data_IF_014824630331
#
_entry.id   IF_014824630331
#
_cell.length_a   1.000
_cell.length_b   1.000
_cell.length_c   1.000
_cell.angle_alpha   90.00
_cell.angle_beta   90.00
_cell.angle_gamma   90.00
#
_symmetry.space_group_name_H-M   'P 1'
#
loop_
_entity.id
_entity.type
_entity.pdbx_description
1 polymer ?
#
# COMPACT_ATOMS: atom_id res chain seq x y z
N UNK A 1 30.15 -13.93 -11.41
CA UNK A 1 29.89 -14.35 -10.30
C UNK A 1 28.44 -14.76 -11.69
N UNK A 2 27.86 -16.01 -11.35
CA UNK A 2 26.48 -16.39 -11.62
C UNK A 2 25.66 -16.72 -10.81
N UNK A 3 24.42 -15.76 -10.76
CA UNK A 3 23.25 -15.24 -10.25
C UNK A 3 22.17 -16.57 -10.46
N UNK A 4 21.78 -16.55 -9.98
CA UNK A 4 20.44 -17.35 -9.89
C UNK A 4 19.14 -16.82 -11.21
N UNK A 5 18.23 -17.21 -11.69
CA UNK A 5 17.71 -16.82 -12.59
C UNK A 5 16.24 -16.41 -12.67
N UNK A 6 15.70 -16.56 -11.24
CA UNK A 6 14.97 -15.69 -10.70
C UNK A 6 15.08 -14.18 -9.95
N UNK A 7 16.45 -14.16 -10.11
CA UNK A 7 16.77 -12.60 -9.94
C UNK A 7 16.64 -11.58 -11.12
N UNK A 8 16.36 -12.41 -12.32
CA UNK A 8 16.38 -11.61 -13.19
C UNK A 8 14.71 -11.24 -13.37
N UNK A 9 13.81 -11.46 -12.44
CA UNK A 9 12.40 -11.40 -12.59
C UNK A 9 12.08 -10.53 -11.59
N UNK A 10 13.13 -10.21 -10.15
CA UNK A 10 12.42 -9.57 -9.62
C UNK A 10 12.83 -7.81 -9.79
N UNK A 11 11.58 -7.02 -9.63
CA UNK A 11 11.40 -5.43 -9.74
C UNK A 11 11.88 -4.75 -8.68
N UNK A 12 11.82 -3.68 -8.92
CA UNK A 12 12.16 -2.57 -7.74
C UNK A 12 10.84 -1.47 -7.62
N UNK A 13 11.09 -0.76 -6.80
CA UNK A 13 9.89 0.67 -6.78
C UNK A 13 10.75 1.77 -7.16
N UNK A 14 10.62 2.61 -8.47
CA UNK A 14 10.93 3.73 -8.56
C UNK A 14 11.01 4.65 -7.98
N UNK A 15 10.25 4.83 -6.56
CA UNK A 15 10.22 5.69 -5.63
C UNK A 15 11.33 6.26 -5.41
N UNK A 16 12.53 4.94 -4.75
CA UNK A 16 13.60 5.97 -4.51
C UNK A 16 14.64 6.08 -5.09
N UNK A 17 14.46 5.61 -6.73
CA UNK A 17 15.34 6.50 -7.38
C UNK A 17 14.96 8.06 -7.98
N UNK A 18 13.86 8.20 -7.86
CA UNK A 18 13.07 9.75 -8.01
C UNK A 18 13.56 10.36 -7.01
N UNK A 19 13.64 9.69 -5.76
CA UNK A 19 14.13 10.52 -4.63
C UNK A 19 15.61 10.92 -4.53
N UNK A 20 16.77 9.60 -4.45
CA UNK A 20 17.99 9.99 -5.01
C UNK A 20 18.28 11.08 -6.36
N UNK A 21 17.32 10.94 -7.49
CA UNK A 21 17.56 12.01 -8.37
C UNK A 21 17.55 13.71 -7.53
N UNK A 22 16.07 13.10 -7.18
CA UNK A 22 16.07 14.85 -6.29
C UNK A 22 16.91 15.68 -5.54
N UNK A 23 17.14 14.73 -4.52
CA UNK A 23 18.31 14.69 -3.56
C UNK A 23 19.39 15.32 -4.26
N UNK A 24 19.71 14.43 -5.63
CA UNK A 24 21.08 15.27 -6.22
C UNK A 24 20.80 16.52 -6.76
N UNK A 25 19.69 16.82 -7.16
CA UNK A 25 19.35 18.22 -7.54
C UNK A 25 19.01 19.03 -6.45
N UNK A 26 18.48 18.64 -5.20
CA UNK A 26 19.10 20.03 -3.76
C UNK A 26 20.51 19.79 -3.75
N UNK A 27 21.51 18.89 -3.93
CA UNK A 27 23.02 19.12 -3.48
C UNK A 27 23.19 20.37 -4.52
N UNK A 28 22.85 20.83 -5.54
CA UNK A 28 23.05 21.64 -6.69
C UNK A 28 22.04 23.02 -6.39
N UNK A 29 21.90 23.22 -5.37
CA UNK A 29 21.18 23.66 -4.88
C UNK A 29 19.33 24.59 -5.14
N UNK A 30 19.06 23.39 -6.22
CA UNK A 30 17.78 23.60 -6.51
C UNK A 30 16.59 23.12 -5.41
N UNK A 31 15.26 23.88 -5.25
CA UNK A 31 14.54 23.66 -4.33
C UNK A 31 13.52 22.51 -5.57
N UNK A 32 12.82 21.98 -4.24
CA UNK A 32 12.35 20.54 -4.81
C UNK A 32 11.41 20.47 -3.74
N UNK A 33 10.24 20.18 -4.55
CA UNK A 33 8.66 19.94 -3.26
C UNK A 33 8.69 18.37 -3.48
N UNK A 34 8.67 17.19 -2.67
CA UNK A 34 8.98 16.05 -2.74
C UNK A 34 7.50 15.60 -2.46
N UNK A 35 6.60 15.09 -3.27
CA UNK A 35 5.33 14.29 -3.50
C UNK A 35 5.95 12.87 -4.29
N UNK A 36 6.81 12.29 -4.14
CA UNK A 36 6.70 11.14 -4.64
C UNK A 36 7.06 9.46 -3.88
N UNK A 37 7.44 10.18 -2.67
CA UNK A 37 7.38 9.06 -1.27
C UNK A 37 6.31 8.93 -0.54
N UNK A 38 5.27 7.66 -0.53
CA UNK A 38 4.38 7.17 -0.32
C UNK A 38 4.86 7.11 1.59
N UNK A 39 5.11 8.23 2.26
CA UNK A 39 5.34 8.32 3.79
C UNK A 39 4.51 9.25 4.29
N UNK A 40 3.67 8.91 5.62
CA UNK A 40 3.03 9.87 6.71
C UNK A 40 4.37 10.84 7.20
N UNK A 41 4.20 11.99 7.13
CA UNK A 41 5.05 13.65 7.22
C UNK A 41 5.01 13.43 9.22
N UNK A 42 3.98 12.84 9.12
CA UNK A 42 3.93 13.20 11.08
C UNK A 42 5.10 11.99 11.66
N UNK A 43 5.25 12.11 12.57
CA UNK A 43 5.90 11.61 13.54
C UNK A 43 5.11 10.81 14.61
N UNK A 44 5.71 9.52 14.72
CA UNK A 44 5.32 8.54 15.35
C UNK A 44 4.48 9.07 16.97
N UNK A 45 2.85 8.77 17.43
CA UNK A 45 2.77 9.37 18.43
C UNK A 45 3.70 9.30 19.63
N UNK A 46 3.20 10.44 20.66
CA UNK A 46 4.10 10.48 22.06
C UNK A 46 4.04 8.48 22.57
N UNK A 47 2.81 8.59 23.04
CA UNK A 47 2.55 7.30 23.45
C UNK A 47 3.28 6.17 23.13
N UNK A 48 3.19 5.82 21.58
CA UNK A 48 3.82 4.93 21.18
C UNK A 48 5.46 4.90 20.88
N UNK A 49 5.85 5.79 20.70
CA UNK A 49 7.82 5.95 21.32
C UNK A 49 7.49 5.65 22.98
N UNK A 50 6.92 6.27 23.47
CA UNK A 50 7.05 6.11 25.53
C UNK A 50 7.05 4.38 25.56
N UNK A 51 6.32 4.16 25.21
CA UNK A 51 5.98 1.95 25.12
C UNK A 51 6.84 1.73 24.84
N UNK A 52 7.75 1.89 23.69
CA UNK A 52 9.09 1.46 22.91
C UNK A 52 10.48 1.71 24.26
N UNK A 53 10.36 3.09 24.21
CA UNK A 53 11.63 3.20 25.35
C UNK A 53 11.28 2.39 26.90
N UNK A 54 10.06 2.10 26.73
CA UNK A 54 9.80 1.20 29.05
C UNK A 54 9.96 0.22 28.37
N UNK A 55 9.42 -0.29 27.22
CA UNK A 55 10.02 -2.00 26.59
C UNK A 55 11.41 -2.56 26.05
N UNK A 56 12.14 -1.40 26.02
CA UNK A 56 13.33 -1.51 26.16
C UNK A 56 14.57 -1.39 27.72
N UNK A 57 13.82 -0.77 28.57
CA UNK A 57 14.30 -0.40 29.86
C UNK A 57 13.93 -1.71 30.49
N UNK A 58 12.61 -2.25 30.57
CA UNK A 58 12.10 -3.49 30.63
C UNK A 58 12.77 -4.80 30.12
N UNK A 59 13.71 -4.82 29.30
CA UNK A 59 14.62 -6.01 28.84
C UNK A 59 14.56 -6.48 27.98
N UNK A 60 12.98 -5.94 27.12
CA UNK A 60 12.25 -6.53 25.62
C UNK A 60 13.02 -6.68 24.46
N UNK A 61 14.49 -7.08 25.25
CA UNK A 61 15.89 -7.01 24.04
C UNK A 61 15.99 -8.97 23.68
N UNK A 62 15.32 -9.29 23.81
CA UNK A 62 15.64 -11.47 23.53
C UNK A 62 14.74 -11.29 22.52
N UNK A 63 15.07 -12.39 22.05
CA UNK A 63 14.52 -13.47 21.11
C UNK A 63 12.54 -13.79 21.82
N UNK A 64 12.01 -13.21 20.34
CA UNK A 64 10.61 -13.97 20.88
C UNK A 64 10.12 -15.06 19.91
N UNK A 65 8.61 -15.25 20.16
CA UNK A 65 8.39 -16.67 18.58
C UNK A 65 8.32 -15.57 17.50
N UNK A 66 8.59 -16.62 16.35
CA UNK A 66 8.38 -16.18 15.23
C UNK A 66 7.69 -15.52 14.52
N UNK A 67 6.42 -16.10 15.14
CA UNK A 67 4.96 -15.52 14.76
C UNK A 67 4.73 -14.48 15.62
N UNK A 68 5.69 -13.83 16.20
CA UNK A 68 5.15 -12.99 17.46
C UNK A 68 4.73 -13.33 18.52
N UNK A 69 4.99 -12.04 19.60
CA UNK A 69 4.48 -11.96 20.43
C UNK A 69 3.26 -12.77 20.79
N UNK A 70 2.81 -14.05 21.62
CA UNK A 70 1.42 -14.49 22.26
C UNK A 70 0.27 -12.86 22.43
N UNK A 71 1.03 -12.71 23.22
CA UNK A 71 -0.22 -11.43 23.80
C UNK A 71 -1.07 -10.49 22.73
N UNK A 72 0.51 -10.02 21.91
CA UNK A 72 0.49 -9.17 20.77
C UNK A 72 0.00 -9.67 20.11
N UNK A 73 -0.08 -10.53 19.21
CA UNK A 73 -1.05 -11.62 18.23
C UNK A 73 -2.25 -11.57 18.58
N UNK A 74 -2.44 -11.52 19.64
CA UNK A 74 -4.24 -11.85 20.80
C UNK A 74 -4.86 -10.29 20.47
N UNK A 75 -4.12 -9.33 20.91
CA UNK A 75 -4.93 -8.14 20.52
C UNK A 75 -4.77 -7.60 19.13
N UNK A 76 -3.99 -8.14 18.14
CA UNK A 76 -4.58 -7.64 17.09
C UNK A 76 -5.74 -9.07 16.69
N UNK A 77 -6.03 -9.90 16.07
CA UNK A 77 -6.83 -10.57 16.16
C UNK A 77 -8.25 -10.41 17.27
N UNK A 78 -8.16 -10.16 18.57
CA UNK A 78 -9.55 -9.30 19.26
C UNK A 78 -10.36 -7.89 18.49
N UNK A 79 -8.84 -7.21 18.16
CA UNK A 79 -9.64 -6.00 17.21
C UNK A 79 -9.67 -5.82 15.66
N UNK A 80 -9.08 -7.18 15.25
CA UNK A 80 -10.04 -7.08 13.79
C UNK A 80 -11.10 -7.71 13.95
N UNK A 81 -11.74 -8.39 14.89
CA UNK A 81 -12.71 -9.10 14.95
C UNK A 81 -13.49 -8.09 15.65
N UNK A 82 -13.57 -7.34 16.38
CA UNK A 82 -14.40 -6.35 16.46
C UNK A 82 -14.16 -4.87 15.64
N UNK A 83 -13.63 -4.75 15.04
CA UNK A 83 -13.57 -3.29 14.18
C UNK A 83 -14.01 -3.60 12.64
N UNK A 84 -13.57 -4.97 12.28
CA UNK A 84 -13.92 -5.61 10.70
C UNK A 84 -14.64 -6.24 10.67
N UNK A 85 -15.05 -6.70 11.91
CA UNK A 85 -15.79 -8.32 11.55
C UNK A 85 -14.92 -9.61 11.14
N UNK A 86 -13.84 -9.80 10.95
CA UNK A 86 -13.02 -10.80 10.74
C UNK A 86 -13.06 -11.90 12.16
N UNK A 87 -13.51 -13.28 11.73
CA UNK A 87 -13.76 -14.09 12.43
C UNK A 87 -12.00 -14.91 13.08
N UNK A 88 -11.64 -14.06 13.67
CA UNK A 88 -9.87 -14.97 13.64
C UNK A 88 -9.52 -14.99 15.00
N UNK A 89 -8.59 -15.91 15.30
CA UNK A 89 -8.02 -16.08 16.98
C UNK A 89 -6.34 -15.41 16.10
N UNK A 90 -5.69 -15.43 17.65
CA UNK A 90 -4.15 -15.43 17.53
C UNK A 90 -3.05 -16.35 16.79
N UNK A 91 -3.86 -18.08 16.54
CA UNK A 91 -3.36 -18.52 16.07
C UNK A 91 -3.57 -18.18 14.25
N UNK A 92 -4.32 -17.27 13.45
CA UNK A 92 -4.46 -16.91 12.63
C UNK A 92 -3.14 -15.55 11.93
N UNK A 93 -2.83 -14.92 12.94
CA UNK A 93 -1.72 -13.96 13.08
C UNK A 93 -0.39 -14.06 13.21
N UNK A 94 0.06 -13.51 11.87
CA UNK A 94 1.59 -13.56 11.86
C UNK A 94 2.05 -12.37 12.32
N UNK A 95 3.07 -12.02 13.04
CA UNK A 95 3.69 -10.44 12.85
C UNK A 95 5.16 -10.48 11.95
N UNK A 96 5.20 -9.65 11.33
CA UNK A 96 6.41 -9.23 10.45
C UNK A 96 7.17 -8.13 11.07
N UNK A 97 8.33 -7.83 9.91
CA UNK A 97 9.14 -6.83 10.19
C UNK A 97 8.42 -5.83 8.94
N UNK A 98 7.79 -5.16 9.35
CA UNK A 98 6.81 -4.41 7.85
C UNK A 98 5.35 -5.37 7.29
N UNK A 99 4.69 -4.77 6.92
CA UNK A 99 3.81 -5.56 5.75
C UNK A 99 4.16 -6.33 4.77
N UNK A 100 5.21 -5.69 4.02
CA UNK A 100 5.79 -6.26 2.90
C UNK A 100 6.08 -7.94 3.23
N UNK A 101 6.68 -8.81 3.83
CA UNK A 101 7.11 -9.80 4.10
C UNK A 101 6.07 -10.87 4.32
N UNK A 102 4.50 -10.51 4.73
CA UNK A 102 3.80 -11.03 4.26
C UNK A 102 3.22 -11.50 3.08
N UNK A 103 2.88 -10.69 2.24
CA UNK A 103 2.76 -10.82 0.83
C UNK A 103 4.73 -12.03 0.11
N UNK A 104 5.43 -11.48 0.63
CA UNK A 104 6.12 -12.11 -0.05
C UNK A 104 6.55 -13.52 0.13
N UNK A 105 5.90 -13.85 1.79
CA UNK A 105 5.84 -15.35 2.52
C UNK A 105 4.97 -15.98 1.77
N UNK A 106 3.31 -15.22 2.03
CA UNK A 106 2.09 -15.80 1.36
C UNK A 106 2.40 -16.29 -0.20
N UNK A 107 3.17 -15.49 -1.06
CA UNK A 107 3.20 -15.89 -2.85
C UNK A 107 4.18 -17.17 -2.65
N UNK A 108 5.18 -17.51 -1.83
CA UNK A 108 6.08 -17.95 -1.52
C UNK A 108 5.72 -19.19 -0.91
N UNK A 109 4.46 -19.30 -0.29
CA UNK A 109 4.09 -20.17 0.51
C UNK A 109 2.52 -21.12 -0.32
N UNK A 110 2.05 -20.01 -1.56
CA UNK A 110 0.63 -20.50 -2.29
C UNK A 110 1.08 -20.71 -3.60
N UNK A 111 2.31 -20.26 -4.00
CA UNK A 111 2.18 -20.24 -5.86
C UNK A 111 3.52 -21.56 -6.49
N UNK A 112 3.32 -21.78 -6.91
CA UNK A 112 4.18 -22.72 -7.67
C UNK A 112 4.46 -22.25 -8.79
N UNK A 113 5.52 -22.50 -10.26
CA UNK A 113 5.91 -22.63 -11.30
C UNK A 113 4.43 -22.41 -12.41
N UNK A 114 4.09 -21.23 -13.32
CA UNK A 114 2.81 -21.34 -13.67
C UNK A 114 1.40 -21.31 -13.25
N UNK A 115 1.57 -21.04 -12.16
CA UNK A 115 -0.19 -20.31 -11.16
C UNK A 115 -0.51 -19.03 -11.58
N UNK A 116 -1.30 -18.47 -11.52
CA UNK A 116 -1.78 -17.26 -12.32
C UNK A 116 -1.85 -16.48 -10.68
N UNK A 117 -1.84 -15.47 -10.74
CA UNK A 117 -1.89 -14.41 -9.68
C UNK A 117 -2.76 -13.16 -10.34
N UNK A 118 -3.81 -12.80 -10.38
CA UNK A 118 -4.56 -12.03 -10.86
C UNK A 118 -4.26 -10.42 -9.98
N UNK A 119 -3.97 -9.38 -10.55
CA UNK A 119 -4.19 -8.25 -9.66
C UNK A 119 -4.13 -7.18 -10.29
N UNK A 120 -4.34 -5.91 -9.73
CA UNK A 120 -5.02 -4.71 -10.27
C UNK A 120 -3.97 -3.66 -11.11
N UNK A 121 -4.43 -2.98 -11.88
CA UNK A 121 -2.96 -2.37 -12.48
C UNK A 121 -3.76 -1.01 -13.03
N UNK A 122 -3.12 -0.07 -12.73
CA UNK A 122 -2.11 -0.10 -12.37
C UNK A 122 -2.08 -0.18 -10.67
N UNK A 123 -0.80 -0.77 -10.22
CA UNK A 123 -0.88 -0.94 -8.71
C UNK A 123 0.10 -0.69 -7.95
N UNK A 124 0.42 -1.02 -6.64
CA UNK A 124 2.17 -1.01 -6.30
C UNK A 124 3.38 -2.25 -7.04
N UNK A 125 3.97 -1.98 -7.12
CA UNK A 125 4.71 -2.68 -8.47
C UNK A 125 5.17 -3.82 -7.92
N UNK A 126 5.45 -4.09 -6.65
CA UNK A 126 6.12 -5.42 -6.51
C UNK A 126 4.98 -6.37 -5.87
N UNK A 127 3.60 -6.61 -6.10
CA UNK A 127 2.66 -6.96 -6.49
C UNK A 127 3.32 -8.27 -7.71
N UNK A 128 3.41 -7.70 -8.51
CA UNK A 128 3.63 -8.41 -10.14
C UNK A 128 4.88 -8.89 -9.91
N UNK A 129 6.09 -7.75 -9.28
CA UNK A 129 7.31 -8.15 -8.89
C UNK A 129 7.98 -9.47 -8.33
N UNK A 130 6.88 -9.77 -7.29
CA UNK A 130 6.98 -11.18 -6.17
C UNK A 130 6.32 -12.14 -6.87
N UNK A 131 5.10 -12.11 -7.62
CA UNK A 131 4.70 -13.00 -8.30
C UNK A 131 5.99 -13.66 -9.52
N UNK A 132 6.40 -12.87 -10.65
CA UNK A 132 7.31 -13.17 -11.39
C UNK A 132 8.60 -13.79 -10.75
N UNK A 133 8.57 -13.37 -9.40
CA UNK A 133 10.08 -13.75 -8.70
C UNK A 133 10.01 -15.46 -8.36
N UNK A 134 9.05 -15.65 -7.71
CA UNK A 134 8.10 -17.00 -7.69
C UNK A 134 7.86 -17.79 -8.66
N UNK A 135 7.82 -17.60 -9.62
CA UNK A 135 8.01 -18.20 -11.10
C UNK A 135 6.51 -18.44 -11.17
N UNK A 136 5.44 -17.68 -10.77
CA UNK A 136 4.11 -17.26 -10.85
C UNK A 136 3.65 -16.69 -12.47
N UNK A 137 2.54 -16.61 -12.72
CA UNK A 137 2.23 -15.88 -14.12
C UNK A 137 1.46 -14.19 -13.20
N UNK A 138 2.06 -13.11 -13.60
CA UNK A 138 0.91 -12.09 -12.96
C UNK A 138 -0.01 -11.70 -14.26
N UNK A 139 -1.40 -11.47 -13.76
CA UNK A 139 -2.21 -11.39 -14.87
C UNK A 139 -3.34 -9.89 -14.58
N UNK A 140 -3.18 -9.19 -15.28
CA UNK A 140 -3.66 -7.25 -14.65
C UNK A 140 -4.75 -7.61 -15.07
N UNK A 141 -5.51 -6.63 -13.94
CA UNK A 141 -6.73 -6.50 -14.25
C UNK A 141 -6.86 -5.08 -14.51
N UNK A 142 -7.74 -4.34 -15.30
CA UNK A 142 -7.10 -2.90 -15.54
C UNK A 142 -8.08 -1.94 -14.95
N UNK A 143 -7.48 -0.98 -13.73
CA UNK A 143 -8.38 -0.39 -13.15
C UNK A 143 -8.06 1.08 -14.37
N UNK A 144 -9.70 1.75 -14.21
CA UNK A 144 -9.93 2.45 -15.54
C UNK A 144 -10.77 3.70 -14.69
N UNK A 145 -10.62 4.93 -14.54
CA UNK A 145 -10.71 6.35 -14.59
C UNK A 145 -12.37 6.45 -14.45
N UNK A 146 -12.75 6.32 -15.65
CA UNK A 146 -14.39 6.39 -16.10
C UNK A 146 -14.75 5.17 -14.94
N UNK A 147 -14.74 4.18 -14.39
CA UNK A 147 -15.26 3.71 -13.19
C UNK A 147 -14.83 3.43 -12.27
N UNK A 148 -14.09 5.35 -11.34
CA UNK A 148 -13.29 5.63 -10.40
C UNK A 148 -12.29 4.78 -10.07
N UNK A 149 -11.42 3.74 -10.83
CA UNK A 149 -10.34 2.99 -10.85
C UNK A 149 -10.99 1.89 -10.06
N UNK A 150 -12.38 1.66 -9.36
CA UNK A 150 -12.57 0.00 -9.10
C UNK A 150 -12.85 -1.36 -9.77
N UNK A 151 -12.69 -2.11 -9.37
CA UNK A 151 -12.27 -2.96 -10.27
C UNK A 151 -13.93 -3.66 -10.89
N UNK A 152 -13.35 -3.93 -12.13
CA UNK A 152 -14.37 -4.33 -13.18
C UNK A 152 -14.50 -6.19 -12.99
N UNK A 153 -15.56 -6.37 -12.46
CA UNK A 153 -16.07 -7.73 -11.86
C UNK A 153 -16.23 -8.94 -13.43
N UNK A 154 -16.54 -8.04 -14.35
CA UNK A 154 -16.63 -8.60 -15.98
C UNK A 154 -15.08 -9.55 -16.22
N UNK A 155 -14.22 -8.06 -16.29
CA UNK A 155 -13.05 -8.36 -16.52
C UNK A 155 -12.33 -9.35 -15.33
N UNK A 156 -12.55 -9.34 -14.24
CA UNK A 156 -11.78 -10.25 -13.54
C UNK A 156 -12.21 -11.61 -14.07
N UNK A 157 -13.88 -11.86 -13.51
CA UNK A 157 -14.19 -13.24 -14.19
C UNK A 157 -13.58 -13.96 -15.37
N UNK A 158 -13.60 -13.01 -16.44
CA UNK A 158 -13.03 -13.38 -17.77
C UNK A 158 -11.61 -13.75 -17.80
N UNK A 159 -10.81 -13.52 -16.72
CA UNK A 159 -9.10 -13.71 -16.99
C UNK A 159 -9.02 -14.66 -15.36
N UNK A 160 -10.29 -15.47 -14.97
CA UNK A 160 -10.01 -16.37 -14.20
C UNK A 160 -10.20 -17.81 -15.11
N UNK A 161 -9.27 -18.53 -14.72
CA UNK A 161 -8.72 -20.01 -15.24
C UNK A 161 -8.33 -21.28 -14.13
N UNK A 162 -8.45 -22.35 -14.62
CA UNK A 162 -7.90 -23.57 -14.31
C UNK A 162 -6.58 -23.00 -13.19
N UNK A 163 -5.89 -22.29 -13.58
CA UNK A 163 -4.41 -21.79 -12.99
C UNK A 163 -4.56 -20.70 -12.12
N UNK A 164 -5.45 -19.62 -11.96
CA UNK A 164 -5.54 -18.77 -11.11
C UNK A 164 -5.61 -19.33 -9.42
N UNK A 165 -4.48 -19.24 -8.36
CA UNK A 165 -4.47 -18.96 -7.34
C UNK A 165 -4.36 -17.71 -6.26
N UNK A 166 -4.08 -17.30 -6.58
CA UNK A 166 -4.06 -15.67 -5.89
C UNK A 166 -5.10 -14.93 -6.72
N UNK A 167 -6.02 -13.80 -6.27
CA UNK A 167 -6.06 -12.14 -6.72
C UNK A 167 -5.65 -11.35 -5.25
N UNK A 168 -4.98 -10.65 -5.62
CA UNK A 168 -4.53 -9.40 -5.01
C UNK A 168 -5.13 -8.41 -5.19
N UNK A 169 -5.57 -7.57 -4.07
CA UNK A 169 -6.37 -6.94 -3.91
C UNK A 169 -5.71 -5.82 -2.63
N UNK A 170 -5.88 -4.35 -3.25
CA UNK A 170 -5.14 -3.04 -2.35
C UNK A 170 -6.42 -1.92 -2.26
N UNK A 171 -6.69 -2.04 -1.32
CA UNK A 171 -8.04 -1.06 -0.88
C UNK A 171 -7.90 -0.56 1.05
N UNK A 172 -7.42 1.20 0.65
CA UNK A 172 -7.84 2.00 -0.29
C UNK A 172 -6.57 1.56 -1.29
N UNK A 173 -6.27 2.42 -2.44
CA UNK A 173 -5.66 1.60 -3.42
C UNK A 173 -4.42 2.90 -3.93
N UNK A 174 -3.00 2.07 -3.36
CA UNK A 174 -2.13 2.81 -4.27
C UNK A 174 -1.70 2.11 -5.60
N UNK A 175 -2.04 3.27 -6.22
CA UNK A 175 -1.58 5.27 -6.71
C UNK A 175 -2.64 5.51 -6.43
N UNK A 176 -4.04 5.30 -6.70
CA UNK A 176 -5.33 5.36 -7.07
C UNK A 176 -6.11 6.82 -6.21
N UNK A 177 -5.90 5.94 -4.60
CA UNK A 177 -6.83 5.96 -3.65
C UNK A 177 -8.19 6.35 -3.77
N UNK A 178 -8.50 5.28 -4.07
CA UNK A 178 -9.77 4.51 -4.85
C UNK A 178 -10.15 3.69 -3.91
N UNK A 179 -11.36 3.51 -3.10
CA UNK A 179 -11.62 2.47 -1.98
C UNK A 179 -12.92 1.53 -3.33
N UNK A 180 -12.67 0.04 -2.89
CA UNK A 180 -13.76 -0.72 -3.44
C UNK A 180 -14.95 -0.47 -2.82
N UNK A 181 -16.06 -0.89 -3.64
CA UNK A 181 -17.26 -0.73 -3.61
C UNK A 181 -17.66 -1.88 -2.79
N UNK A 182 -18.89 -1.98 -1.60
CA UNK A 182 -18.98 -2.96 -1.02
C UNK A 182 -19.64 -3.46 -2.43
N UNK A 183 -20.76 -3.44 -3.59
CA UNK A 183 -21.18 -4.53 -4.22
C UNK A 183 -20.02 -5.15 -5.18
N UNK A 184 -18.97 -4.30 -5.15
CA UNK A 184 -17.36 -5.24 -5.77
C UNK A 184 -16.99 -6.24 -5.16
N UNK A 185 -16.93 -5.56 -3.85
CA UNK A 185 -16.05 -6.84 -2.94
C UNK A 185 -16.80 -8.06 -2.27
N UNK A 186 -18.21 -7.87 -2.60
CA UNK A 186 -19.49 -9.34 -2.17
C UNK A 186 -19.08 -9.59 -3.71
N UNK A 187 -19.16 -9.29 -5.11
CA UNK A 187 -18.61 -9.79 -6.10
C UNK A 187 -17.23 -10.87 -5.97
N UNK A 188 -16.41 -10.06 -5.70
CA UNK A 188 -15.19 -10.82 -5.93
C UNK A 188 -15.36 -12.38 -5.16
N UNK A 189 -15.88 -12.04 -3.56
CA UNK A 189 -16.09 -12.96 -2.94
C UNK A 189 -17.20 -14.14 -3.27
N UNK A 190 -18.02 -13.83 -4.24
CA UNK A 190 -18.72 -14.67 -5.07
C UNK A 190 -18.17 -15.80 -6.23
N UNK A 191 -17.05 -14.42 -6.53
CA UNK A 191 -15.39 -15.33 -7.62
C UNK A 191 -14.86 -16.41 -6.71
N UNK A 192 -14.35 -15.92 -5.83
CA UNK A 192 -13.57 -16.45 -5.21
C UNK A 192 -14.41 -17.74 -4.67
N UNK A 193 -14.81 -17.55 -4.34
CA UNK A 193 -15.98 -18.98 -3.84
C UNK A 193 -15.98 -20.02 -4.71
N UNK A 194 -16.57 -19.39 -5.95
CA UNK A 194 -16.88 -19.98 -7.16
C UNK A 194 -15.85 -21.09 -7.93
N UNK A 195 -14.54 -20.27 -7.60
CA UNK A 195 -13.54 -20.88 -8.55
C UNK A 195 -12.13 -20.73 -7.81
N UNK A 196 -12.67 -21.31 -6.30
CA UNK A 196 -11.67 -21.60 -5.40
C UNK A 196 -10.64 -21.18 -5.70
N UNK A 197 -10.01 -19.67 -5.54
CA UNK A 197 -8.93 -19.12 -5.61
C UNK A 197 -8.53 -18.31 -4.03
N UNK A 198 -7.77 -18.00 -3.66
CA UNK A 198 -7.02 -17.21 -2.29
C UNK A 198 -7.18 -15.49 -2.72
N UNK A 199 -7.57 -15.09 -2.06
CA UNK A 199 -7.20 -13.34 -1.70
C UNK A 199 -6.18 -12.95 -0.81
N UNK A 200 -5.06 -12.32 -1.21
CA UNK A 200 -4.42 -11.24 -0.53
C UNK A 200 -4.94 -9.74 -0.08
N UNK A 201 -5.50 -9.70 0.80
CA UNK A 201 -6.16 -8.35 0.91
C UNK A 201 -4.93 -6.94 1.62
N UNK A 202 -4.40 -6.74 0.88
CA UNK A 202 -3.45 -5.15 1.21
C UNK A 202 -4.45 -4.01 2.08
N UNK A 203 -4.61 -4.41 3.43
CA UNK A 203 -5.33 -3.15 4.17
C UNK A 203 -4.76 -2.61 4.49
N UNK A 204 -3.55 -2.00 4.61
CA UNK A 204 -2.36 -1.13 4.97
C UNK A 204 -3.13 0.34 5.20
N UNK A 205 -3.44 0.94 4.08
CA UNK A 205 -4.43 1.65 4.27
C UNK A 205 -5.89 2.01 4.65
N UNK A 206 -6.74 1.02 5.53
CA UNK A 206 -7.83 0.67 5.69
C UNK A 206 -8.18 1.84 6.52
N UNK A 207 -7.67 2.34 7.34
CA UNK A 207 -7.86 3.27 8.64
C UNK A 207 -7.63 4.87 8.15
N UNK A 208 -6.81 4.93 6.76
CA UNK A 208 -6.70 5.97 6.68
C UNK A 208 -7.68 6.32 4.68
N UNK A 209 -9.25 6.62 5.52
CA UNK A 209 -10.79 6.49 4.63
C UNK A 209 -11.36 7.67 5.04
N UNK A 210 -11.97 7.78 4.20
CA UNK A 210 -12.33 9.60 4.17
C UNK A 210 -13.50 9.40 4.06
N UNK A 211 -14.41 8.51 3.54
CA UNK A 211 -15.80 8.28 3.98
C UNK A 211 -16.06 6.86 4.11
N UNK A 212 -17.37 6.45 4.49
CA UNK A 212 -17.65 5.36 4.98
C UNK A 212 -17.18 4.88 5.55
N UNK A 213 -16.95 3.42 5.93
CA UNK A 213 -15.81 2.32 6.68
C UNK A 213 -15.38 0.87 5.58
N UNK A 214 -14.13 0.91 6.02
CA UNK A 214 -13.35 -0.36 5.03
C UNK A 214 -14.21 -1.54 5.39
N UNK A 215 -14.72 -2.31 4.39
CA UNK A 215 -15.07 -3.28 4.08
C UNK A 215 -13.69 -4.50 3.52
N UNK A 216 -13.64 -5.04 4.59
CA UNK A 216 -12.46 -6.15 4.52
C UNK A 216 -13.10 -7.43 3.94
N UNK A 217 -13.02 -8.17 2.61
CA UNK A 217 -13.58 -9.49 1.91
C UNK A 217 -13.56 -10.62 2.94
N UNK A 218 -12.29 -10.39 3.65
CA UNK A 218 -11.99 -11.17 4.87
C UNK A 218 -13.77 -11.26 5.85
N UNK A 219 -14.15 -10.64 6.05
CA UNK A 219 -15.23 -10.47 6.50
C UNK A 219 -16.69 -10.90 6.47
N UNK A 220 -16.59 -11.22 5.18
CA UNK A 220 -18.00 -12.26 4.49
C UNK A 220 -18.17 -13.19 4.59
N UNK A 221 -19.27 -14.36 4.76
CA UNK A 221 -19.23 -15.46 5.02
C UNK A 221 -18.58 -16.36 4.26
N UNK A 222 -17.79 -17.46 4.71
CA UNK A 222 -16.73 -18.10 3.67
C UNK A 222 -15.16 -17.52 3.22
N UNK A 223 -15.07 -16.49 3.90
CA UNK A 223 -13.82 -15.87 3.24
C UNK A 223 -13.01 -15.50 3.97
N UNK A 224 -12.72 -15.80 5.33
CA UNK A 224 -11.92 -15.84 6.52
C UNK A 224 -11.25 -17.09 5.85
N UNK A 225 -11.07 -18.32 5.55
CA UNK A 225 -10.02 -19.44 5.33
C UNK A 225 -9.40 -19.12 3.90
N UNK A 226 -9.95 -18.29 3.26
CA UNK A 226 -9.61 -17.65 1.84
C UNK A 226 -8.54 -16.55 1.70
N UNK A 227 -8.96 -15.56 2.58
CA UNK A 227 -8.05 -14.33 2.78
C UNK A 227 -7.10 -14.62 3.53
N UNK A 228 -6.17 -13.82 2.94
CA UNK A 228 -4.85 -13.26 3.80
C UNK A 228 -5.33 -11.57 3.65
N UNK A 229 -4.72 -11.16 5.29
CA UNK A 229 -5.56 -9.99 5.51
C UNK A 229 -3.69 -9.45 5.65
N UNK A 230 -3.61 -8.54 4.74
CA UNK A 230 -1.88 -7.55 5.13
C UNK A 230 -2.03 -6.15 5.39
N UNK A 231 -1.58 -6.31 6.60
CA UNK A 231 -1.71 -4.71 7.35
C UNK A 231 -0.73 -4.37 8.36
N UNK A 232 -0.40 -3.46 8.85
CA UNK A 232 0.77 -3.14 9.91
C UNK A 232 0.47 -1.34 10.38
N UNK A 233 1.72 -1.48 11.26
CA UNK A 233 1.49 0.13 11.22
C UNK A 233 2.07 1.53 10.52
N UNK A 234 2.90 1.08 9.12
CA UNK A 234 3.82 2.12 8.86
C UNK A 234 2.78 3.24 8.32
N UNK A 235 1.84 3.15 7.70
CA UNK A 235 0.59 4.14 7.70
C UNK A 235 -0.09 4.80 8.70
N UNK A 236 -0.80 4.22 9.04
CA UNK A 236 -2.21 4.68 10.26
C UNK A 236 -1.12 5.22 11.34
N UNK A 237 -0.10 4.69 11.71
CA UNK A 237 0.36 5.24 13.36
C UNK A 237 1.58 6.09 12.88
N UNK A 238 2.14 6.45 11.28
CA UNK A 238 3.56 6.83 10.73
C UNK A 238 4.31 6.50 11.80
N UNK A 239 4.76 5.02 11.58
CA UNK A 239 6.12 4.14 12.07
C UNK A 239 6.13 3.43 11.19
N UNK A 240 6.64 4.15 9.88
CA UNK A 240 8.38 3.38 8.36
C UNK A 240 8.59 2.48 8.58
N UNK A 241 9.43 3.79 9.61
CA UNK A 241 10.88 2.99 10.16
C UNK A 241 10.96 2.10 10.92
N UNK A 242 9.51 1.94 11.96
CA UNK A 242 9.40 0.80 12.98
C UNK A 242 9.82 -0.66 12.14
N UNK A 243 9.25 -0.20 10.96
CA UNK A 243 8.98 -2.03 10.67
C UNK A 243 8.38 -2.86 11.41
N UNK A 244 7.20 -2.34 11.49
CA UNK A 244 5.94 -3.25 12.05
C UNK A 244 4.49 -3.99 11.22
N UNK A 245 4.44 -4.73 11.20
CA UNK A 245 3.59 -5.32 10.30
C UNK A 245 2.92 -7.14 10.80
N UNK A 246 1.66 -7.50 10.10
CA UNK A 246 1.45 -8.64 10.14
C UNK A 246 0.28 -8.72 9.27
N UNK A 247 -0.10 -10.33 8.94
CA UNK A 247 -0.19 -10.93 8.23
C UNK A 247 -1.91 -11.82 9.04
N UNK A 248 -3.22 -11.86 8.65
CA UNK A 248 -4.25 -12.09 9.23
C UNK A 248 -4.97 -13.54 8.47
N UNK A 249 -4.87 -14.92 8.41
CA UNK A 249 -4.65 -16.01 7.25
C UNK A 249 -5.21 -17.46 8.27
N UNK A 250 -5.63 -18.23 7.65
CA UNK A 250 -6.09 -19.28 7.70
C UNK A 250 -4.74 -20.25 8.89
N UNK A 251 -4.98 -21.08 9.42
CA UNK A 251 -3.91 -20.80 10.62
C UNK A 251 -3.30 -22.25 9.83
N UNK A 252 -3.25 -23.18 9.13
CA UNK A 252 -2.58 -24.08 8.52
C UNK A 252 -1.41 -22.87 7.23
N UNK A 253 -1.61 -22.02 6.79
CA UNK A 253 -1.05 -20.85 6.31
C UNK A 253 -0.01 -20.28 7.06
N UNK A 254 -0.76 -19.93 8.27
CA UNK A 254 -0.16 -19.17 9.23
C UNK A 254 1.17 -19.76 9.88
N UNK A 255 1.43 -21.30 9.63
CA UNK A 255 2.61 -21.88 10.54
C UNK A 255 3.53 -21.89 9.39
N UNK A 256 3.09 -21.90 8.11
CA UNK A 256 4.13 -21.93 7.08
C UNK A 256 4.79 -20.94 7.12
N UNK A 257 3.96 -19.85 7.07
CA UNK A 257 4.08 -18.01 6.88
C UNK A 257 5.74 -17.48 8.41
N UNK A 258 5.40 -18.34 9.32
CA UNK A 258 5.52 -18.58 10.51
C UNK A 258 6.85 -19.09 10.28
N UNK A 259 7.24 -20.25 9.77
CA UNK A 259 8.69 -21.24 9.65
C UNK A 259 9.18 -20.35 8.46
N UNK A 260 8.98 -19.77 7.23
CA UNK A 260 9.34 -18.64 6.67
C UNK A 260 10.27 -17.12 7.37
N UNK A 261 9.69 -16.79 8.46
CA UNK A 261 9.89 -15.91 9.38
C UNK A 261 11.05 -16.39 10.11
N UNK A 262 10.95 -17.65 10.24
CA UNK A 262 11.97 -17.95 11.09
C UNK A 262 13.31 -18.74 10.52
N UNK A 263 13.26 -18.70 9.09
CA UNK A 263 14.14 -19.20 8.11
C UNK A 263 14.78 -17.16 8.07
N UNK A 264 14.21 -16.59 7.77
CA UNK A 264 14.76 -14.85 7.28
C UNK A 264 15.27 -14.44 8.09
N UNK A 265 13.99 -14.06 9.20
CA UNK A 265 14.51 -13.14 10.10
C UNK A 265 14.24 -13.30 11.60
N UNK A 266 14.09 -14.61 11.70
CA UNK A 266 14.46 -15.09 13.30
C UNK A 266 13.14 -14.78 13.71
N UNK A 267 12.35 -13.42 14.20
CA UNK A 267 11.18 -13.16 14.74
C UNK A 267 11.09 -11.39 14.05
N UNK A 268 10.40 -10.76 14.80
CA UNK A 268 9.92 -9.54 14.35
C UNK A 268 10.33 -8.57 16.43
N UNK A 269 11.19 -7.30 16.16
CA UNK A 269 11.76 -6.88 17.39
C UNK A 269 10.97 -7.14 18.77
N UNK A 270 11.19 -7.38 19.82
CA UNK A 270 9.91 -8.03 20.78
C UNK A 270 9.44 -6.39 21.59
N UNK A 271 10.98 -5.37 21.64
CA UNK A 271 10.22 -4.31 22.23
C UNK A 271 9.56 -3.40 21.14
N UNK A 272 9.23 -3.08 19.32
CA UNK A 272 8.60 -2.95 18.67
C UNK A 272 7.21 -3.47 18.74
N UNK A 273 7.62 -4.98 19.21
CA UNK A 273 5.44 -5.71 19.37
C UNK A 273 4.96 -4.83 20.65
N UNK A 274 5.89 -4.41 21.56
CA UNK A 274 4.92 -3.76 22.47
C UNK A 274 4.53 -2.41 22.46
N UNK A 275 5.62 -1.45 21.42
CA UNK A 275 4.97 -0.70 20.91
C UNK A 275 3.54 -0.58 19.99
N UNK A 276 3.85 -1.44 19.34
CA UNK A 276 2.74 -2.03 18.44
C UNK A 276 0.96 -2.10 19.48
N UNK A 277 1.16 -3.00 20.80
CA UNK A 277 0.19 -3.35 21.35
C UNK A 277 -0.07 -1.69 21.87
N UNK A 278 0.44 -0.88 22.34
CA UNK A 278 0.19 0.42 22.88
C UNK A 278 -0.29 1.40 21.65
N UNK A 279 -0.04 0.88 20.32
CA UNK A 279 -0.76 1.75 19.46
C UNK A 279 -2.12 1.23 19.40
N UNK A 280 -2.57 -0.01 19.03
CA UNK A 280 -3.89 -0.57 18.90
C UNK A 280 -4.27 -0.32 20.57
N UNK A 281 -3.90 -0.31 21.47
CA UNK A 281 -5.17 -0.19 22.79
C UNK A 281 -4.79 1.27 23.40
N UNK A 282 -3.97 1.41 23.22
CA UNK A 282 -4.01 3.40 23.39
C UNK A 282 -4.87 4.32 22.95
N UNK A 283 -4.74 5.77 23.19
CA UNK A 283 -5.73 6.77 22.29
C UNK A 283 -5.36 6.93 21.06
N UNK A 284 -6.49 7.33 20.27
CA UNK A 284 -6.89 7.42 18.88
C UNK A 284 -7.06 8.28 18.30
N UNK A 285 -7.23 9.47 19.21
CA UNK A 285 -7.01 10.52 18.79
C UNK A 285 -5.55 11.63 17.99
N UNK A 286 -5.09 11.29 18.19
CA UNK A 286 -3.69 11.61 17.36
C UNK A 286 -4.15 11.32 15.99
N UNK A 287 -4.36 10.35 15.83
CA UNK A 287 -4.47 9.04 14.41
C UNK A 287 -5.94 9.82 13.96
N UNK A 288 -6.76 9.90 14.67
CA UNK A 288 -8.14 10.59 13.70
C UNK A 288 -7.59 12.05 13.45
N UNK A 289 -6.85 12.44 14.25
CA UNK A 289 -6.36 14.42 13.87
C UNK A 289 -5.70 14.08 12.38
N UNK A 290 -4.38 13.37 12.30
CA UNK A 290 -3.77 13.27 11.02
C UNK A 290 -4.83 12.25 9.85
N UNK A 291 -5.70 11.76 9.86
CA UNK A 291 -6.26 11.42 8.78
C UNK A 291 -7.44 12.53 8.47
N UNK A 292 -7.92 13.49 9.41
CA UNK A 292 -8.39 14.46 8.88
C UNK A 292 -7.13 15.78 8.40
N UNK A 293 -6.26 15.82 8.51
CA UNK A 293 -5.24 16.58 7.74
C UNK A 293 -4.96 15.90 6.47
N UNK A 294 -4.73 14.84 6.60
CA UNK A 294 -4.87 14.52 4.96
C UNK A 294 -5.93 14.54 4.19
N UNK A 295 -7.44 14.60 5.39
CA UNK A 295 -8.68 14.89 4.40
C UNK A 295 -8.29 16.80 3.69
N UNK A 296 -8.21 17.32 4.48
CA UNK A 296 -7.75 19.00 3.83
C UNK A 296 -6.54 18.78 3.23
N UNK A 297 -5.57 18.23 3.03
CA UNK A 297 -4.52 18.55 2.36
C UNK A 297 -4.81 17.48 0.74
N UNK A 298 -5.90 16.64 0.85
CA UNK A 298 -6.44 15.83 -0.51
C UNK A 298 -7.15 17.16 -0.84
N UNK A 299 -8.21 17.78 -0.45
CA UNK A 299 -9.08 18.55 -0.92
C UNK A 299 -8.20 19.78 -1.77
N UNK A 300 -6.98 20.28 -0.89
CA UNK A 300 -6.08 21.27 -1.66
C UNK A 300 -5.66 20.60 -2.71
N UNK A 301 -5.07 19.72 -2.69
CA UNK A 301 -4.13 19.22 -4.10
C UNK A 301 -5.12 18.67 -5.14
N UNK A 302 -6.57 17.95 -5.35
CA UNK A 302 -7.57 17.78 -5.78
C UNK A 302 -8.09 19.33 -6.69
N UNK A 303 -8.27 20.32 -5.93
CA UNK A 303 -8.57 21.50 -6.42
C UNK A 303 -7.97 21.95 -6.98
N UNK A 304 -6.50 21.98 -6.88
CA UNK A 304 -5.39 23.00 -7.66
C UNK A 304 -5.16 21.64 -8.61
N UNK A 305 -4.99 20.75 -8.64
CA UNK A 305 -4.74 19.86 -9.71
C UNK A 305 -5.77 20.17 -11.12
N UNK A 306 -7.28 20.13 -10.59
CA UNK A 306 -7.98 20.50 -11.79
C UNK A 306 -8.26 21.73 -12.18
N UNK A 307 -7.22 22.53 -11.29
CA UNK A 307 -6.88 24.37 -11.44
C UNK A 307 -6.58 24.24 -12.70
N UNK A 308 -5.06 23.14 -13.17
CA UNK A 308 -4.30 22.91 -14.01
C UNK A 308 -4.81 22.95 -15.43
N UNK A 309 -4.95 23.26 -16.56
CA UNK A 309 -4.75 23.11 -17.58
C UNK A 309 -4.32 21.98 -18.04
N UNK A 310 -5.22 21.11 -18.79
CA UNK A 310 -4.78 19.53 -19.30
C UNK A 310 -4.66 18.60 -18.29
N UNK A 311 -4.97 18.86 -17.14
CA UNK A 311 -5.10 18.15 -16.08
C UNK A 311 -6.30 17.58 -15.46
N UNK A 312 -6.61 16.54 -15.11
CA UNK A 312 -7.97 16.50 -14.52
C UNK A 312 -7.75 15.14 -13.00
N UNK A 313 -8.48 15.31 -11.77
CA UNK A 313 -7.72 14.71 -11.13
C UNK A 313 -9.54 13.93 -9.99
N UNK A 314 -9.55 12.77 -10.25
CA UNK A 314 -10.79 12.47 -9.59
C UNK A 314 -10.23 12.17 -8.04
N UNK A 315 -11.73 12.86 -7.41
CA UNK A 315 -11.00 12.95 -5.80
C UNK A 315 -10.97 11.44 -5.06
N UNK A 316 -9.88 11.07 -4.66
CA UNK A 316 -9.53 9.71 -4.08
C UNK A 316 -10.53 9.83 -2.02
N UNK A 317 -10.88 8.60 -2.02
CA UNK A 317 -11.59 7.80 -0.82
C UNK A 317 -10.49 7.70 0.23
N UNK A 318 -9.37 7.36 -0.05
CA UNK A 318 -8.45 6.65 1.09
C UNK A 318 -7.16 6.82 0.86
N UNK A 319 -6.26 6.07 1.57
CA UNK A 319 -4.92 6.36 1.31
C UNK A 319 -4.25 8.35 1.21
N UNK A 320 -3.10 8.37 1.20
CA UNK A 320 -2.56 10.06 0.77
C UNK A 320 -2.09 9.92 -0.68
N UNK A 321 -2.66 9.37 -1.63
CA UNK A 321 -2.22 9.51 -3.15
C UNK A 321 -3.73 10.06 -4.13
N UNK A 322 -3.66 11.15 -4.91
CA UNK A 322 -3.66 11.18 -6.23
C UNK A 322 -3.40 11.00 -7.60
N UNK A 323 -3.94 10.61 -8.24
CA UNK A 323 -3.40 9.90 -9.47
C UNK A 323 -3.97 10.64 -10.44
N UNK A 324 -3.61 12.22 -10.64
CA UNK A 324 -4.03 12.74 -12.10
C UNK A 324 -4.08 12.54 -13.55
N UNK A 325 -5.30 13.13 -13.85
CA UNK A 325 -5.16 11.94 -15.75
C UNK A 325 -4.16 13.51 -16.21
N UNK A 326 -3.01 13.34 -16.96
CA UNK A 326 -2.31 14.65 -17.62
C UNK A 326 -2.26 14.35 -19.28
N UNK A 327 -3.32 13.26 -19.74
CA UNK A 327 -3.17 13.44 -21.49
C UNK A 327 -3.89 14.71 -21.82
N UNK A 328 -4.99 15.77 -21.41
CA UNK A 328 -4.73 16.68 -21.57
C UNK A 328 -3.26 17.63 -22.35
N UNK A 329 -2.21 17.06 -21.22
CA UNK A 329 -0.76 17.83 -21.58
C UNK A 329 -0.33 17.63 -22.80
N UNK A 330 -0.84 16.67 -23.63
CA UNK A 330 -0.31 16.40 -25.08
C UNK A 330 1.06 15.58 -24.38
N UNK A 331 1.54 15.31 -23.02
CA UNK A 331 3.09 14.96 -23.11
C UNK A 331 2.92 13.37 -22.04
N UNK A 332 3.89 12.43 -22.15
CA UNK A 332 3.80 11.09 -21.70
C UNK A 332 4.14 11.01 -20.51
N UNK A 333 3.61 9.85 -19.69
CA UNK A 333 3.42 10.03 -17.98
C UNK A 333 5.24 10.24 -17.45
N UNK A 334 6.45 9.11 -17.96
CA UNK A 334 7.53 9.51 -17.49
C UNK A 334 8.31 10.90 -17.90
N UNK A 335 7.67 11.55 -19.23
CA UNK A 335 8.75 12.89 -19.84
C UNK A 335 7.82 13.28 -18.54
N UNK A 336 6.36 13.62 -18.52
CA UNK A 336 6.17 14.88 -17.67
C UNK A 336 6.44 14.25 -16.13
N UNK A 337 6.94 13.47 -15.58
CA UNK A 337 7.25 13.26 -14.58
C UNK A 337 8.71 13.86 -14.24
N UNK A 338 9.56 13.59 -15.25
CA UNK A 338 10.64 13.53 -15.18
C UNK A 338 10.77 15.36 -15.57
N UNK A 339 10.19 16.27 -16.44
CA UNK A 339 10.31 17.57 -16.24
C UNK A 339 9.63 17.91 -15.59
N UNK A 340 8.80 17.91 -14.44
CA UNK A 340 8.22 18.39 -13.23
C UNK A 340 9.17 18.31 -12.03
N UNK A 341 10.26 17.31 -12.31
CA UNK A 341 11.38 16.94 -11.58
C UNK A 341 12.21 18.03 -11.53
N UNK A 342 12.96 18.22 -13.13
CA UNK A 342 13.98 19.08 -13.75
C UNK A 342 13.61 20.30 -13.75
N UNK A 343 12.52 20.67 -13.86
CA UNK A 343 12.28 22.09 -14.38
C UNK A 343 11.29 22.85 -13.82
N UNK A 344 10.03 22.00 -13.28
CA UNK A 344 9.11 23.10 -12.25
C UNK A 344 9.96 22.56 -10.64
N UNK A 345 10.58 21.80 -10.24
CA UNK A 345 11.18 21.56 -9.11
C UNK A 345 10.23 20.28 -8.51
N UNK A 346 8.94 19.69 -8.76
CA UNK A 346 8.35 18.90 -8.41
C UNK A 346 8.57 17.41 -8.71
N UNK A 347 9.04 16.90 -7.22
CA UNK A 347 9.15 15.13 -7.38
C UNK A 347 7.86 14.75 -7.23
N UNK A 348 7.58 13.75 -8.07
CA UNK A 348 6.66 12.63 -8.51
C UNK A 348 6.72 11.58 -9.49
N UNK A 349 5.17 10.70 -9.25
CA UNK A 349 6.10 9.36 -9.94
C UNK A 349 5.07 9.36 -11.34
N UNK A 350 5.89 8.84 -12.35
CA UNK A 350 5.01 8.35 -13.92
C UNK A 350 4.19 7.39 -13.06
N UNK A 351 2.87 6.90 -13.97
CA UNK A 351 1.74 6.49 -13.41
C UNK A 351 2.26 5.28 -14.59
N UNK A 352 3.10 4.85 -15.33
CA UNK A 352 3.96 3.88 -15.87
C UNK A 352 4.75 3.21 -15.06
N UNK A 353 5.13 3.71 -13.64
CA UNK A 353 5.90 2.82 -12.76
C UNK A 353 5.08 2.25 -11.94
N UNK A 354 3.29 1.87 -11.77
CA UNK A 354 2.42 1.36 -11.45
C UNK A 354 1.89 0.16 -12.15
N UNK A 355 2.95 0.24 -13.40
CA UNK A 355 2.42 -0.55 -14.22
C UNK A 355 1.42 -0.28 -15.81
N UNK A 356 1.14 -0.72 -16.71
CA UNK A 356 0.67 -0.62 -18.23
C UNK A 356 -0.38 0.30 -18.30
N UNK A 357 -1.64 0.03 -17.27
CA UNK A 357 -2.63 1.15 -17.18
C UNK A 357 -2.34 2.30 -16.53
N UNK A 358 -1.14 2.43 -16.02
CA UNK A 358 -1.01 3.79 -15.37
C UNK A 358 -0.54 4.90 -16.37
N UNK A 359 -0.15 4.46 -17.66
CA UNK A 359 0.02 5.54 -18.96
C UNK A 359 -0.95 6.90 -18.69
N UNK A 360 -1.02 7.84 -19.08
CA UNK A 360 -1.58 9.18 -19.16
C UNK A 360 -2.09 9.64 -17.75
N UNK A 361 -1.12 9.02 -16.66
CA UNK A 361 -1.24 9.26 -15.23
C UNK A 361 -0.14 9.75 -14.46
N UNK A 362 0.07 10.64 -13.71
CA UNK A 362 1.32 10.96 -12.61
C UNK A 362 0.74 10.60 -10.91
N UNK A 363 1.36 10.03 -9.95
CA UNK A 363 1.24 9.81 -8.93
C UNK A 363 1.66 11.19 -7.90
N UNK A 364 1.03 11.80 -7.30
CA UNK A 364 1.39 12.31 -6.05
C UNK A 364 1.59 11.91 -4.92
N UNK A 365 1.66 11.84 -3.81
CA UNK A 365 1.45 11.82 -2.39
C UNK A 365 1.35 13.04 -1.62
N UNK A 366 0.13 13.43 -1.24
CA UNK A 366 -0.29 14.61 0.04
C UNK A 366 0.05 14.46 1.42
N UNK A 367 0.77 13.50 1.47
CA UNK A 367 2.31 13.44 3.14
C UNK A 367 2.49 14.45 3.23
N UNK A 368 2.34 15.80 2.80
CA UNK A 368 3.61 16.54 2.75
C UNK A 368 2.36 17.80 3.81
N UNK A 369 3.32 19.27 3.90
CA UNK A 369 2.65 19.98 4.66
C UNK A 369 1.91 20.92 3.44
N UNK A 370 1.03 21.79 3.84
CA UNK A 370 -0.22 22.01 2.97
C UNK A 370 0.55 23.64 2.19
N UNK A 371 1.54 24.36 2.88
CA UNK A 371 2.42 25.08 2.01
C UNK A 371 3.28 24.27 0.88
N UNK A 372 4.00 23.24 1.14
CA UNK A 372 4.47 22.68 0.13
C UNK A 372 3.49 21.88 -1.05
N UNK A 373 2.57 21.69 -0.89
CA UNK A 373 1.40 21.20 -1.20
C UNK A 373 1.16 22.31 -2.45
N UNK A 374 0.21 23.46 -1.93
CA UNK A 374 0.43 24.62 -3.02
C UNK A 374 1.62 25.69 -3.59
N UNK A 375 2.98 25.14 -3.24
CA UNK A 375 4.10 25.11 -4.05
C UNK A 375 3.90 24.81 -5.16
N UNK A 376 3.91 23.56 -4.86
CA UNK A 376 4.08 22.30 -5.87
C UNK A 376 2.87 22.69 -7.43
N UNK A 377 1.41 22.88 -6.81
CA UNK A 377 0.91 23.26 -7.45
C UNK A 377 1.05 24.56 -8.33
N UNK A 378 1.60 26.04 -8.04
CA UNK A 378 1.55 27.06 -8.04
C UNK A 378 3.04 26.89 -9.40
N UNK A 379 4.02 25.91 -8.83
CA UNK A 379 5.49 25.64 -9.68
C UNK A 379 4.37 24.59 -11.04
N UNK A 380 3.80 23.95 -10.72
CA UNK A 380 3.48 23.00 -12.04
C UNK A 380 2.45 23.85 -13.15
N UNK A 381 1.78 24.93 -12.32
CA UNK A 381 0.95 25.77 -13.18
C UNK A 381 1.53 26.69 -14.39
N UNK A 382 2.79 27.19 -13.29
CA UNK A 382 3.23 27.74 -14.24
C UNK A 382 3.93 27.46 -15.54
N UNK A 383 5.22 26.68 -15.01
CA UNK A 383 5.40 25.51 -16.10
C UNK A 383 5.03 24.98 -17.11
N UNK A 384 3.32 24.45 -16.60
CA UNK A 384 2.59 24.26 -18.19
C UNK A 384 2.13 25.06 -18.74
N UNK A 385 1.71 26.37 -18.28
CA UNK A 385 1.12 27.14 -19.25
C UNK A 385 2.06 28.16 -19.79
N UNK A 386 3.77 28.28 -19.44
CA UNK A 386 4.79 28.65 -20.39
C UNK A 386 4.89 27.68 -21.28
N UNK A 387 4.34 26.13 -21.28
CA UNK A 387 4.73 25.37 -22.30
C UNK A 387 3.38 24.87 -23.53
N UNK A 388 2.85 25.65 -22.44
CA UNK A 388 1.03 25.53 -24.14
C UNK A 388 1.19 26.74 -24.79
N UNK A 389 2.31 27.99 -24.96
CA UNK A 389 2.46 28.91 -25.63
C UNK A 389 3.53 28.71 -26.71
#
# INVERSE_FOLDING_TARGET
>A
MKFAQRMSRLGTETAFEVLARARALEATGKKIVHLEIGEPDFDTPKFIRQAATQALEEGWTHYCPSAGLPEFRKVIAEQWKAERGIPCDHENVVVTPGAKPIMFFVMLALLEEGDEVLYPNPAFPIYESVANFVGARPVPLALREENGFDLDLKELESKITSRTRLLVLNSPHNPTGAVLKPETVEGIAALARKHDFHILSDEIYARIQYDGRHLSVASLPGMAERTIVLDGFSKTYAMTGWRLGFGIMEKALAVHVARLMTNSNSCTSAFIQRAGMAALTGPQAEIKAMVEEFRARRDVMVEGLNAIPGITCTKPHGAFYVFPNIRGTGVKSAELARLMLEQAGVACLSGTAFGVHGEGHLRFSYANSLENIRTALGWMGEYLAVRAR
#
